data_IF_354357609773
#
_entry.id   IF_354357609773
#
_cell.length_a   1.000
_cell.length_b   1.000
_cell.length_c   1.000
_cell.angle_alpha   90.00
_cell.angle_beta   90.00
_cell.angle_gamma   90.00
#
_symmetry.space_group_name_H-M   'P 1'
#
loop_
_entity.id
_entity.type
_entity.pdbx_description
1 polymer ?
#
# COMPACT_ATOMS: atom_id res chain seq x y z
N UNK A 1 8.72 -11.38 -17.31
CA UNK A 1 8.13 -10.47 -18.35
C UNK A 1 8.18 -9.24 -18.79
N UNK A 2 8.32 -8.71 -19.92
CA UNK A 2 8.47 -7.51 -20.35
C UNK A 2 7.23 -6.64 -19.81
N UNK A 3 8.30 -5.19 -20.22
CA UNK A 3 7.54 -3.84 -19.67
C UNK A 3 6.52 -3.87 -21.61
N UNK A 4 6.90 -4.97 -22.32
CA UNK A 4 6.25 -4.90 -23.80
C UNK A 4 4.80 -5.56 -23.88
N UNK A 5 5.04 -6.67 -22.91
CA UNK A 5 4.16 -7.42 -22.53
C UNK A 5 2.82 -6.79 -21.76
N UNK A 6 3.45 -6.14 -21.04
CA UNK A 6 2.40 -5.25 -20.00
C UNK A 6 1.67 -4.11 -20.99
N UNK A 7 2.26 -2.92 -21.72
CA UNK A 7 2.04 -2.17 -22.59
C UNK A 7 1.33 -2.85 -23.00
N UNK A 8 1.26 -4.18 -24.26
CA UNK A 8 0.50 -5.07 -25.17
C UNK A 8 -1.14 -5.30 -24.67
N UNK A 9 -0.82 -5.85 -23.32
CA UNK A 9 -2.23 -6.14 -22.14
C UNK A 9 -2.71 -4.58 -21.62
N UNK A 10 -2.25 -3.36 -21.95
CA UNK A 10 -3.20 -2.26 -21.38
C UNK A 10 -3.79 -1.65 -22.75
N UNK A 11 -3.29 -1.62 -23.87
CA UNK A 11 -3.66 -1.14 -25.13
C UNK A 11 -4.95 -2.66 -25.47
N UNK A 12 -4.68 -4.07 -25.39
CA UNK A 12 -5.50 -4.44 -25.38
C UNK A 12 -6.97 -4.24 -24.21
N UNK A 13 -6.63 -3.86 -22.90
CA UNK A 13 -7.69 -3.78 -21.97
C UNK A 13 -8.54 -2.41 -22.33
N UNK A 14 -8.02 -1.20 -23.15
CA UNK A 14 -8.24 0.09 -23.65
C UNK A 14 -8.52 -0.06 -25.02
N UNK A 15 -8.55 -1.08 -25.64
CA UNK A 15 -9.59 -1.48 -27.57
C UNK A 15 -10.75 -1.81 -26.86
N UNK A 16 -10.45 -3.08 -25.88
CA UNK A 16 -11.57 -3.53 -25.33
C UNK A 16 -13.03 -2.81 -24.94
N UNK A 17 -12.18 -1.68 -23.56
CA UNK A 17 -13.19 -0.42 -23.00
C UNK A 17 -13.61 0.43 -23.84
N UNK A 18 -13.22 0.58 -25.25
CA UNK A 18 -13.72 1.59 -26.35
C UNK A 18 -14.99 0.46 -26.90
N UNK A 19 -14.93 -0.72 -27.31
CA UNK A 19 -15.47 -1.49 -27.94
C UNK A 19 -17.09 -2.16 -27.21
N UNK A 20 -16.57 -2.12 -25.84
CA UNK A 20 -17.99 -1.75 -24.69
C UNK A 20 -18.39 -0.68 -24.15
N UNK A 21 -18.05 0.27 -24.28
CA UNK A 21 -18.53 1.54 -24.42
C UNK A 21 -19.43 2.09 -26.11
N UNK A 22 -18.66 1.42 -26.96
CA UNK A 22 -19.59 1.41 -28.23
C UNK A 22 -21.02 0.54 -28.16
N UNK A 23 -20.60 -0.53 -27.85
CA UNK A 23 -22.14 -1.63 -27.77
C UNK A 23 -23.46 -0.95 -26.88
N UNK A 24 -22.57 -0.10 -25.73
CA UNK A 24 -23.15 -0.01 -24.67
C UNK A 24 -24.23 1.36 -25.68
N UNK A 25 -23.59 1.75 -26.45
CA UNK A 25 -24.07 3.22 -27.15
C UNK A 25 -24.69 3.04 -27.90
N UNK A 26 -24.77 1.17 -28.64
CA UNK A 26 -25.72 1.11 -29.92
C UNK A 26 -26.78 0.54 -28.96
N UNK A 27 -27.01 -0.12 -27.59
CA UNK A 27 -27.78 -1.14 -26.80
C UNK A 27 -28.96 0.62 -26.66
N UNK A 28 -28.24 1.70 -26.07
CA UNK A 28 -29.01 2.76 -25.40
C UNK A 28 -29.53 3.44 -26.72
N UNK A 29 -29.08 3.46 -27.72
CA UNK A 29 -29.83 4.26 -28.95
C UNK A 29 -31.10 3.22 -29.74
N UNK A 30 -30.80 1.91 -29.51
CA UNK A 30 -32.03 0.77 -29.74
C UNK A 30 -33.18 0.94 -28.78
N UNK A 31 -32.89 1.00 -27.32
CA UNK A 31 -34.10 1.00 -26.20
C UNK A 31 -34.61 2.56 -26.08
N UNK A 32 -33.63 3.91 -26.73
CA UNK A 32 -34.60 4.86 -27.02
C UNK A 32 -35.49 5.08 -28.21
N UNK A 33 -35.43 3.89 -29.54
CA UNK A 33 -35.86 3.58 -30.59
C UNK A 33 -37.35 2.66 -30.35
N UNK A 34 -37.41 1.84 -29.06
CA UNK A 34 -38.31 1.25 -28.70
C UNK A 34 -39.15 1.84 -27.58
N UNK A 35 -38.40 2.66 -26.98
CA UNK A 35 -39.62 3.53 -26.16
C UNK A 35 -39.96 4.34 -26.82
N UNK A 36 -39.93 5.07 -27.92
CA UNK A 36 -41.00 5.98 -28.72
C UNK A 36 -41.75 4.86 -29.60
N UNK A 37 -41.78 3.82 -29.62
CA UNK A 37 -42.66 2.72 -30.21
C UNK A 37 -44.12 1.97 -29.22
N UNK A 38 -43.35 2.17 -28.10
CA UNK A 38 -44.76 1.57 -26.65
C UNK A 38 -45.45 2.29 -26.55
N UNK A 39 -46.64 1.49 -27.11
CA UNK A 39 -48.07 1.94 -27.08
C UNK A 39 -48.86 0.94 -25.88
N UNK A 40 -48.50 0.17 -25.27
CA UNK A 40 -49.42 -0.91 -24.45
C UNK A 40 -48.57 -0.65 -22.90
N UNK A 41 -49.37 -1.02 -21.59
CA UNK A 41 -48.59 -1.02 -20.78
C UNK A 41 -48.15 -2.50 -20.57
N UNK A 42 -48.46 -3.73 -21.33
CA UNK A 42 -47.96 -5.01 -21.66
C UNK A 42 -46.09 -5.18 -21.94
N UNK A 43 -46.29 -4.20 -22.96
CA UNK A 43 -44.87 -3.73 -23.58
C UNK A 43 -43.66 -3.08 -22.96
N UNK A 44 -44.70 -2.09 -22.17
CA UNK A 44 -43.53 -1.43 -20.87
C UNK A 44 -43.10 -2.51 -19.88
N UNK A 45 -43.86 -2.97 -19.18
CA UNK A 45 -43.83 -4.47 -18.59
C UNK A 45 -42.33 -5.55 -19.16
N UNK A 46 -42.38 -5.65 -19.93
CA UNK A 46 -41.30 -6.61 -21.32
C UNK A 46 -40.01 -5.60 -21.49
N UNK A 47 -40.46 -4.23 -21.56
CA UNK A 47 -38.86 -3.55 -21.76
C UNK A 47 -38.64 -3.44 -20.29
N UNK A 48 -39.23 -3.16 -19.59
CA UNK A 48 -38.40 -3.44 -18.26
C UNK A 48 -38.03 -4.62 -17.62
N UNK A 49 -38.19 -5.68 -17.75
CA UNK A 49 -37.93 -6.83 -17.26
C UNK A 49 -36.45 -7.44 -18.55
N UNK A 50 -36.71 -6.88 -19.89
CA UNK A 50 -35.89 -6.71 -20.37
C UNK A 50 -34.24 -5.87 -20.33
N UNK A 51 -34.46 -4.35 -19.87
CA UNK A 51 -33.62 -4.00 -19.44
C UNK A 51 -32.92 -4.23 -18.19
N UNK A 52 -33.60 -4.74 -17.02
CA UNK A 52 -33.28 -5.12 -15.93
C UNK A 52 -32.44 -6.26 -16.03
N UNK A 53 -32.82 -7.21 -17.30
CA UNK A 53 -31.87 -8.45 -17.30
C UNK A 53 -30.51 -7.98 -17.90
N UNK A 54 -30.66 -7.04 -18.79
CA UNK A 54 -29.19 -6.23 -19.43
C UNK A 54 -28.47 -5.63 -18.66
N UNK A 55 -28.73 -4.88 -17.54
CA UNK A 55 -28.33 -4.39 -16.42
C UNK A 55 -27.77 -5.66 -15.62
N UNK A 56 -28.58 -6.52 -15.28
CA UNK A 56 -27.43 -7.90 -14.74
C UNK A 56 -27.02 -8.26 -15.66
N UNK A 57 -26.71 -8.38 -16.90
CA UNK A 57 -25.45 -8.63 -17.44
C UNK A 57 -24.47 -7.94 -17.97
N UNK A 58 -24.83 -6.72 -17.66
CA UNK A 58 -23.51 -5.31 -17.60
C UNK A 58 -23.16 -5.61 -16.01
N UNK A 59 -23.26 -5.39 -15.12
CA UNK A 59 -22.72 -5.46 -13.55
C UNK A 59 -22.19 -6.98 -13.37
N UNK A 60 -22.51 -8.31 -13.97
CA UNK A 60 -21.84 -9.71 -14.18
C UNK A 60 -20.76 -9.22 -15.09
N UNK A 61 -20.59 -8.67 -16.15
CA UNK A 61 -19.57 -8.72 -16.99
C UNK A 61 -18.77 -7.49 -16.45
N UNK A 62 -18.85 -6.11 -15.40
CA UNK A 62 -17.99 -5.33 -14.78
C UNK A 62 -17.22 -6.28 -13.50
N UNK A 63 -18.12 -6.99 -12.85
CA UNK A 63 -17.50 -7.82 -11.63
C UNK A 63 -16.15 -9.26 -12.24
N UNK A 64 -16.29 -9.29 -13.56
CA UNK A 64 -15.52 -10.69 -13.98
C UNK A 64 -13.87 -9.81 -14.76
N UNK A 65 -14.51 -8.66 -14.71
CA UNK A 65 -12.80 -7.53 -15.23
C UNK A 65 -12.05 -7.02 -13.90
N UNK A 66 -12.77 -7.46 -12.71
CA UNK A 66 -11.68 -6.72 -11.67
C UNK A 66 -10.92 -8.32 -11.23
N UNK A 67 -9.37 -7.65 -10.83
CA UNK A 67 -8.86 -9.00 -10.19
C UNK A 67 -9.39 -9.24 -8.99
N UNK A 68 -10.05 -10.69 -8.71
CA UNK A 68 -10.42 -11.14 -7.01
C UNK A 68 -9.34 -10.91 -6.16
N UNK A 69 -8.98 -10.22 -5.49
CA UNK A 69 -8.42 -9.70 -4.27
C UNK A 69 -9.62 -9.93 -3.06
N UNK A 70 -10.02 -11.21 -2.46
CA UNK A 70 -10.85 -10.76 -1.36
C UNK A 70 -10.32 -9.17 -0.49
N UNK A 71 -11.72 -8.99 -0.36
CA UNK A 71 -11.47 -8.17 1.19
C UNK A 71 -10.44 -8.65 2.17
N UNK A 72 -10.12 -7.73 3.10
CA UNK A 72 -10.19 -8.58 4.61
C UNK A 72 -10.96 -8.67 5.22
N UNK A 73 -12.13 -8.18 5.24
CA UNK A 73 -13.39 -9.00 6.02
C UNK A 73 -13.82 -9.71 5.31
N UNK A 74 -13.81 -9.67 4.18
CA UNK A 74 -14.54 -11.10 3.23
C UNK A 74 -13.83 -12.28 3.60
N UNK A 75 -11.78 -12.03 3.58
CA UNK A 75 -11.44 -13.14 3.74
C UNK A 75 -11.51 -13.47 5.35
N UNK A 76 -11.61 -12.79 6.00
CA UNK A 76 -12.09 -13.19 7.94
C UNK A 76 -13.28 -13.40 7.94
N UNK A 77 -14.15 -12.98 7.23
CA UNK A 77 -16.02 -13.89 7.40
C UNK A 77 -15.96 -15.21 6.90
N UNK A 78 -15.15 -15.65 5.83
CA UNK A 78 -14.68 -16.64 5.22
C UNK A 78 -14.08 -17.19 6.24
N UNK A 79 -13.34 -17.48 6.71
CA UNK A 79 -12.58 -17.96 7.75
C UNK A 79 -13.45 -18.32 8.99
N UNK A 80 -14.13 -17.42 9.09
CA UNK A 80 -15.15 -17.26 10.90
C UNK A 80 -16.19 -17.92 10.28
N UNK A 81 -16.60 -18.45 8.86
CA UNK A 81 -17.92 -18.65 8.19
C UNK A 81 -17.94 -20.21 9.02
N UNK A 82 -19.01 -20.95 9.47
CA UNK A 82 -18.90 -21.91 10.18
C UNK A 82 -18.05 -22.29 11.27
N UNK A 83 -17.28 -21.66 11.77
CA UNK A 83 -16.50 -21.58 12.94
C UNK A 83 -17.50 -21.03 14.64
N UNK A 84 -17.37 -22.29 15.33
CA UNK A 84 -18.48 -21.70 16.32
C UNK A 84 -17.25 -21.02 17.56
N UNK A 85 -17.11 -19.96 17.51
CA UNK A 85 -16.04 -19.00 18.20
C UNK A 85 -16.25 -19.62 19.62
N UNK A 86 -17.03 -19.47 20.15
CA UNK A 86 -17.30 -19.88 21.21
C UNK A 86 -16.91 -21.53 21.71
N UNK A 87 -17.28 -22.50 20.77
CA UNK A 87 -17.07 -23.50 21.30
C UNK A 87 -15.26 -23.94 21.19
N UNK A 88 -15.00 -23.11 19.92
CA UNK A 88 -13.46 -23.37 19.78
C UNK A 88 -12.30 -22.74 20.68
N UNK A 89 -13.02 -21.39 21.47
CA UNK A 89 -12.25 -20.65 22.32
C UNK A 89 -12.16 -21.77 23.74
N UNK A 90 -13.29 -22.57 24.01
CA UNK A 90 -13.43 -23.07 25.22
C UNK A 90 -12.83 -24.68 24.96
N UNK A 91 -12.31 -25.20 23.89
CA UNK A 91 -11.96 -26.06 23.94
C UNK A 91 -10.41 -26.35 23.65
N UNK A 92 -10.05 -24.95 23.57
CA UNK A 92 -8.80 -24.37 22.85
C UNK A 92 -7.84 -23.38 23.86
N UNK A 93 -8.75 -22.59 24.37
CA UNK A 93 -8.41 -21.92 25.27
C UNK A 93 -8.26 -20.33 24.28
N UNK A 94 -7.53 -20.24 22.99
CA UNK A 94 -7.79 -19.49 22.10
C UNK A 94 -7.74 -19.70 20.60
N UNK A 95 -7.93 -19.01 19.62
CA UNK A 95 -8.42 -19.25 18.59
C UNK A 95 -7.32 -17.78 17.54
N UNK A 96 -6.57 -19.09 16.60
CA UNK A 96 -5.58 -18.38 15.80
C UNK A 96 -6.24 -18.26 14.72
N UNK A 97 -6.01 -17.02 13.59
CA UNK A 97 -6.68 -16.88 12.87
C UNK A 97 -5.63 -15.90 11.78
N UNK A 98 -4.99 -17.03 10.90
CA UNK A 98 -4.02 -16.75 9.89
C UNK A 98 -4.59 -15.90 8.98
N UNK A 99 -3.90 -14.86 8.55
CA UNK A 99 -4.75 -13.80 7.46
C UNK A 99 -3.70 -13.65 6.00
N UNK A 100 -4.37 -14.09 4.66
CA UNK A 100 -3.30 -14.20 3.59
C UNK A 100 -3.15 -12.74 3.61
N UNK A 101 -1.60 -12.56 2.91
CA UNK A 101 -1.00 -11.18 2.67
C UNK A 101 -2.66 -10.22 1.89
N UNK A 102 -2.51 -9.86 2.42
CA UNK A 102 -3.75 -8.28 1.93
C UNK A 102 -3.27 -7.17 1.16
N UNK A 103 -3.41 -7.75 -0.08
CA UNK A 103 -2.71 -6.33 -0.87
C UNK A 103 -3.46 -4.83 -0.75
N UNK A 104 -3.10 -4.21 0.24
CA UNK A 104 -3.70 -2.19 -0.20
C UNK A 104 -5.43 -2.82 -0.95
N UNK A 105 -5.91 -2.64 0.51
CA UNK A 105 -7.44 -2.55 0.67
C UNK A 105 -7.65 -0.81 0.08
N UNK A 106 -8.12 -0.28 -0.96
CA UNK A 106 -8.75 0.21 -1.77
C UNK A 106 -9.74 0.51 -1.68
N UNK A 107 -10.12 1.99 -0.97
CA UNK A 107 -10.94 2.85 -0.43
C UNK A 107 -12.62 2.48 -1.33
N UNK A 108 -13.08 1.58 -2.84
CA UNK A 108 -13.75 2.43 -3.36
C UNK A 108 -14.32 0.72 -3.30
N UNK A 109 -13.98 -0.40 -2.98
CA UNK A 109 -14.93 -1.27 -3.31
C UNK A 109 -16.44 -2.13 -2.60
N UNK A 110 -16.09 -1.55 -1.38
CA UNK A 110 -16.50 -2.70 0.13
C UNK A 110 -17.66 -1.59 0.79
N UNK A 111 -18.90 -0.86 -0.17
CA UNK A 111 -19.95 -0.96 0.70
C UNK A 111 -20.84 -1.18 0.09
N UNK A 112 -20.68 -2.28 -0.42
CA UNK A 112 -22.64 -3.07 -0.39
C UNK A 112 -22.90 -3.98 0.56
N UNK A 113 -23.28 -3.39 1.86
CA UNK A 113 -24.21 -4.36 2.51
C UNK A 113 -25.35 -3.86 2.12
N UNK A 114 -25.80 -5.08 2.32
CA UNK A 114 -27.39 -5.41 2.11
C UNK A 114 -28.37 -4.63 3.27
N UNK A 115 -29.16 -4.12 2.90
CA UNK A 115 -29.60 -3.31 4.02
C UNK A 115 -30.86 -3.87 4.52
N UNK A 116 -30.80 -4.28 5.63
CA UNK A 116 -31.81 -5.06 6.21
C UNK A 116 -32.63 -4.07 7.07
N UNK A 117 -33.56 -3.54 7.07
CA UNK A 117 -34.18 -2.35 7.56
C UNK A 117 -33.64 -2.33 9.11
N UNK A 118 -33.92 -0.99 9.36
CA UNK A 118 -34.22 -0.22 10.89
C UNK A 118 -32.88 -0.25 11.65
N UNK A 119 -31.72 -0.52 11.35
CA UNK A 119 -30.85 -0.29 12.41
C UNK A 119 -29.40 0.06 11.04
N UNK A 120 -29.35 1.26 11.54
CA UNK A 120 -28.28 1.90 10.71
C UNK A 120 -26.82 1.60 11.71
N UNK A 121 -26.55 0.47 11.05
CA UNK A 121 -25.21 -0.67 11.72
C UNK A 121 -23.92 0.30 10.69
N UNK A 122 -24.04 1.91 10.37
CA UNK A 122 -23.00 2.45 10.11
C UNK A 122 -22.07 3.13 10.95
N UNK A 123 -21.26 2.48 11.43
CA UNK A 123 -20.00 2.29 12.43
C UNK A 123 -19.40 3.66 11.46
N UNK A 124 -19.00 4.73 12.32
CA UNK A 124 -18.09 6.22 11.07
C UNK A 124 -17.42 5.77 11.98
N UNK A 125 -16.07 4.72 11.59
CA UNK A 125 -14.75 4.18 12.02
C UNK A 125 -13.91 5.03 10.64
N UNK A 126 -12.98 5.58 11.67
CA UNK A 126 -11.88 6.66 10.80
C UNK A 126 -11.06 5.66 10.05
N UNK A 127 -10.67 6.69 8.92
CA UNK A 127 -10.34 5.85 7.55
C UNK A 127 -8.62 4.97 8.05
N UNK A 128 -8.05 3.78 7.25
CA UNK A 128 -6.81 3.37 7.32
C UNK A 128 -6.33 4.90 6.91
N UNK A 129 -4.88 4.64 6.91
CA UNK A 129 -3.73 5.45 6.14
C UNK A 129 -3.65 4.43 4.63
N UNK A 130 -3.56 6.03 4.13
CA UNK A 130 -3.83 6.38 2.29
C UNK A 130 -2.56 5.71 2.02
N UNK A 131 -1.34 5.28 2.40
CA UNK A 131 -0.27 5.17 1.86
C UNK A 131 0.56 4.45 2.86
N UNK A 132 1.34 3.31 2.43
CA UNK A 132 2.31 2.31 3.86
C UNK A 132 3.50 2.45 3.21
N UNK A 133 4.34 2.43 4.32
CA UNK A 133 5.31 2.76 3.77
C UNK A 133 6.23 0.88 3.16
N UNK A 134 4.99 -0.24 3.43
CA UNK A 134 5.32 -1.07 3.25
C UNK A 134 5.36 -1.88 1.89
N UNK A 135 4.37 -1.37 1.22
CA UNK A 135 3.75 -1.53 -0.59
C UNK A 135 4.73 -0.71 -1.37
N UNK A 136 6.07 -0.20 -0.64
CA UNK A 136 7.10 0.52 -1.74
C UNK A 136 8.29 -0.39 -1.51
N UNK A 137 8.38 -1.06 -0.72
CA UNK A 137 9.80 -2.24 -0.38
C UNK A 137 9.05 -3.61 -0.25
N UNK A 138 10.61 -4.19 -1.24
CA UNK A 138 10.64 -5.75 -1.40
C UNK A 138 10.41 -6.31 -0.14
N UNK A 139 9.55 -7.25 -0.34
CA UNK A 139 9.93 -8.20 1.42
C UNK A 139 10.13 -9.47 0.66
N UNK A 140 11.07 -9.83 1.80
CA UNK A 140 11.98 -11.18 1.72
C UNK A 140 11.51 -11.76 3.09
N UNK A 141 11.10 -12.89 3.14
CA UNK A 141 11.10 -14.51 4.31
C UNK A 141 12.03 -14.62 4.63
N UNK A 142 12.35 -14.25 5.83
CA UNK A 142 13.44 -15.08 6.70
C UNK A 142 13.29 -16.12 7.71
N UNK A 143 13.63 -17.40 8.06
CA UNK A 143 13.45 -18.54 8.72
C UNK A 143 13.60 -17.89 10.09
N UNK A 144 13.99 -17.06 10.78
CA UNK A 144 14.90 -16.65 11.66
C UNK A 144 14.45 -15.43 12.31
N UNK A 145 14.63 -14.61 13.24
CA UNK A 145 14.61 -12.98 13.67
C UNK A 145 15.84 -12.51 13.25
N UNK A 146 16.80 -13.16 12.69
CA UNK A 146 17.99 -12.69 12.34
C UNK A 146 18.53 -12.71 11.05
N UNK A 147 18.51 -11.77 10.32
CA UNK A 147 18.73 -11.21 8.96
C UNK A 147 20.27 -10.95 8.45
N UNK A 148 21.16 -11.46 8.17
CA UNK A 148 22.52 -11.19 7.68
C UNK A 148 22.30 -10.94 6.63
N UNK A 149 23.37 -9.51 6.45
CA UNK A 149 23.64 -8.80 5.08
C UNK A 149 24.93 -8.72 4.78
N UNK A 150 25.64 -8.47 4.00
CA UNK A 150 26.74 -7.51 3.59
C UNK A 150 26.94 -6.36 2.77
N UNK A 151 27.33 -5.09 3.20
CA UNK A 151 27.50 -4.05 2.23
C UNK A 151 29.04 -4.10 2.13
N UNK A 152 29.39 -3.17 1.61
CA UNK A 152 30.57 -2.57 0.92
C UNK A 152 30.98 -1.37 1.63
N UNK A 153 32.41 -1.56 2.79
CA UNK A 153 32.84 -0.78 3.49
C UNK A 153 33.19 0.28 2.71
N UNK A 154 32.83 1.47 3.54
CA UNK A 154 33.00 2.64 3.09
C UNK A 154 34.49 2.90 3.49
N UNK A 155 35.66 3.46 2.15
CA UNK A 155 36.79 3.51 1.70
C UNK A 155 37.85 2.84 1.02
N UNK A 156 36.62 2.08 0.23
CA UNK A 156 37.20 0.96 -0.90
C UNK A 156 37.58 2.54 -1.84
N UNK A 157 39.13 2.50 -2.08
CA UNK A 157 39.47 3.26 -3.44
C UNK A 157 39.78 2.63 -4.36
N UNK A 158 39.19 3.32 -5.93
CA UNK A 158 39.26 2.71 -7.07
C UNK A 158 40.60 3.17 -7.68
N UNK A 159 41.67 2.35 -7.83
CA UNK A 159 42.86 2.41 -8.12
C UNK A 159 42.72 2.23 -9.80
N UNK A 160 41.65 2.02 -10.58
CA UNK A 160 42.27 1.76 -11.76
C UNK A 160 41.67 2.94 -12.38
N UNK A 161 43.31 2.77 -13.38
CA UNK A 161 43.06 4.05 -14.57
C UNK A 161 44.27 3.18 -15.42
N UNK A 162 44.19 4.36 -16.34
CA UNK A 162 44.81 4.06 -17.80
C UNK A 162 46.68 4.30 -17.16
N UNK A 163 46.59 2.57 -17.98
CA UNK A 163 48.25 2.16 -17.75
C UNK A 163 48.72 2.24 -19.03
N UNK A 164 50.12 3.10 -18.96
CA UNK A 164 51.22 3.21 -19.83
C UNK A 164 51.91 1.70 -20.07
N UNK A 165 52.25 1.02 -21.45
CA UNK A 165 52.93 -0.33 -21.38
C UNK A 165 53.94 -0.46 -20.86
N UNK A 166 54.67 -1.60 -20.22
CA UNK A 166 55.50 -1.86 -19.47
C UNK A 166 55.28 -1.06 -17.71
N UNK A 167 54.34 -0.51 -17.55
CA UNK A 167 54.03 0.35 -15.97
C UNK A 167 53.49 -1.01 -15.41
N UNK A 168 53.20 -0.94 -13.62
CA UNK A 168 52.91 -1.82 -13.13
C UNK A 168 51.58 -1.58 -13.02
N UNK A 169 50.46 -2.75 -12.76
CA UNK A 169 49.32 -2.33 -12.23
C UNK A 169 48.86 -1.97 -10.98
N UNK A 170 47.57 -1.22 -10.85
CA UNK A 170 47.55 -0.78 -9.46
C UNK A 170 46.83 -1.75 -8.82
N UNK A 171 46.47 -1.99 -7.52
CA UNK A 171 45.98 -3.54 -6.84
C UNK A 171 44.53 -2.24 -6.34
N UNK A 172 43.12 -3.09 -6.71
CA UNK A 172 42.04 -2.64 -6.18
C UNK A 172 41.69 -3.47 -4.65
N UNK A 173 42.07 -3.26 -3.41
CA UNK A 173 41.44 -4.10 -2.30
C UNK A 173 39.83 -3.74 -2.08
N UNK A 174 39.02 -4.70 -2.05
CA UNK A 174 37.43 -5.01 -1.15
C UNK A 174 37.48 -5.20 -0.04
N UNK A 175 36.67 -4.28 0.46
CA UNK A 175 36.06 -5.16 1.96
C UNK A 175 34.54 -5.18 2.28
N UNK A 176 34.20 -5.53 2.70
CA UNK A 176 32.50 -6.08 2.91
C UNK A 176 32.39 -5.80 4.45
N UNK A 177 31.32 -5.20 5.19
CA UNK A 177 30.73 -5.31 6.68
C UNK A 177 29.63 -5.93 6.66
N UNK A 178 29.74 -6.93 7.57
CA UNK A 178 28.70 -7.48 8.00
C UNK A 178 27.51 -6.27 8.77
N UNK A 179 26.24 -6.46 8.54
CA UNK A 179 25.18 -6.06 8.91
C UNK A 179 24.08 -7.07 9.55
N UNK A 180 23.91 -7.15 10.35
CA UNK A 180 22.48 -7.85 10.97
C UNK A 180 21.68 -6.44 11.49
N UNK A 181 20.50 -7.61 10.73
CA UNK A 181 19.38 -6.91 10.94
C UNK A 181 18.21 -7.86 11.95
N UNK A 182 17.80 -7.55 12.95
CA UNK A 182 17.23 -8.44 14.51
C UNK A 182 15.58 -7.69 14.19
N UNK A 183 14.57 -8.61 13.71
CA UNK A 183 13.28 -8.44 13.26
C UNK A 183 12.83 -8.36 14.88
N UNK A 184 11.90 -7.43 15.04
CA UNK A 184 11.03 -6.95 16.71
C UNK A 184 9.78 -6.92 15.89
N UNK A 185 8.63 -8.29 17.50
CA UNK A 185 7.46 -7.79 16.96
C UNK A 185 7.02 -6.03 17.28
N UNK A 186 6.44 -5.59 16.33
CA UNK A 186 5.18 -4.68 16.30
C UNK A 186 3.92 -5.38 16.44
N UNK A 187 3.80 -5.07 17.48
CA UNK A 187 2.40 -5.90 18.19
C UNK A 187 0.90 -4.76 18.94
N UNK A 188 0.12 -5.14 19.10
CA UNK A 188 -0.65 -4.31 19.88
C UNK A 188 -2.12 -4.86 19.69
N UNK A 189 -2.38 -4.60 21.63
CA UNK A 189 -3.43 -5.55 21.81
C UNK A 189 -5.34 -4.86 21.94
N UNK A 190 -6.16 -5.40 22.14
CA UNK A 190 -7.27 -5.02 23.09
C UNK A 190 -8.05 -5.64 23.74
N UNK A 191 -8.77 -5.49 24.62
CA UNK A 191 -9.87 -6.17 25.42
C UNK A 191 -11.40 -5.62 25.25
N UNK A 192 -12.21 -6.62 24.74
CA UNK A 192 -13.54 -6.61 24.39
C UNK A 192 -14.59 -7.28 25.33
N UNK A 193 -15.68 -7.07 25.55
CA UNK A 193 -16.86 -7.82 26.40
C UNK A 193 -17.16 -9.50 25.25
N UNK A 194 -17.26 -10.46 26.14
CA UNK A 194 -17.66 -11.94 25.86
C UNK A 194 -19.31 -11.29 24.78
N UNK A 195 -20.08 -10.45 25.19
CA UNK A 195 -21.28 -10.24 24.89
C UNK A 195 -21.11 -9.50 23.12
N UNK A 196 -20.34 -9.10 22.87
CA UNK A 196 -19.32 -8.31 21.69
C UNK A 196 -18.90 -9.75 21.10
N UNK A 197 -18.59 -10.95 21.09
CA UNK A 197 -18.50 -11.64 20.75
C UNK A 197 -19.78 -12.78 19.84
N UNK A 198 -20.74 -12.40 20.88
CA UNK A 198 -21.84 -13.11 19.94
C UNK A 198 -22.65 -12.02 18.59
N UNK A 199 -21.69 -10.85 18.36
CA UNK A 199 -21.92 -10.15 17.00
C UNK A 199 -21.39 -10.32 16.03
N UNK A 200 -21.44 -11.26 15.87
CA UNK A 200 -20.15 -11.84 14.49
C UNK A 200 -19.85 -10.21 13.28
N UNK A 201 -21.25 -10.12 12.90
CA UNK A 201 -20.33 -8.63 12.06
C UNK A 201 -19.51 -7.47 13.05
N UNK A 202 -19.79 -7.48 14.34
CA UNK A 202 -18.53 -6.78 14.98
C UNK A 202 -17.24 -7.30 14.83
N UNK A 203 -17.07 -8.59 14.82
CA UNK A 203 -15.86 -9.07 15.35
C UNK A 203 -15.26 -9.75 13.32
N UNK A 204 -16.06 -9.53 12.24
CA UNK A 204 -15.69 -9.97 11.26
C UNK A 204 -15.38 -8.49 10.63
N UNK A 205 -15.58 -7.92 10.47
CA UNK A 205 -15.75 -6.38 10.18
C UNK A 205 -15.25 -5.07 10.97
N UNK A 206 -15.53 -5.04 12.61
CA UNK A 206 -15.02 -3.64 12.54
C UNK A 206 -13.61 -4.09 13.94
N UNK A 207 -13.62 -5.01 14.57
CA UNK A 207 -12.23 -5.45 14.90
C UNK A 207 -11.25 -5.65 14.25
N UNK A 208 -11.27 -6.63 13.26
CA UNK A 208 -9.68 -6.57 12.29
C UNK A 208 -9.58 -4.99 11.79
N UNK A 209 -10.37 -4.70 11.14
CA UNK A 209 -10.52 -3.39 10.79
C UNK A 209 -9.56 -1.95 11.51
N UNK A 210 -9.78 -2.26 12.85
CA UNK A 210 -9.18 -1.27 14.07
C UNK A 210 -8.10 -1.70 14.25
N UNK A 211 -7.70 -3.11 14.42
CA UNK A 211 -6.64 -3.47 15.10
C UNK A 211 -4.91 -3.67 13.76
N UNK A 212 -5.89 -3.39 12.39
CA UNK A 212 -4.88 -3.27 10.94
C UNK A 212 -4.37 -1.83 10.98
N UNK A 213 -5.56 -1.12 11.18
CA UNK A 213 -5.22 0.09 10.91
C UNK A 213 -4.06 1.12 11.98
N UNK A 214 -4.26 0.67 13.11
CA UNK A 214 -3.16 1.00 14.27
C UNK A 214 -1.91 0.03 14.21
N UNK A 215 -1.99 -0.66 13.59
CA UNK A 215 -0.95 -1.89 13.31
C UNK A 215 -0.10 -1.01 12.13
N UNK A 216 -0.84 -0.89 11.15
CA UNK A 216 -0.26 0.01 10.15
C UNK A 216 0.59 0.98 10.05
N UNK A 217 -0.33 2.34 11.53
CA UNK A 217 0.49 3.36 11.79
C UNK A 217 1.53 3.18 12.87
N UNK A 218 2.00 2.15 13.43
CA UNK A 218 2.56 1.61 13.74
C UNK A 218 4.04 1.08 13.28
N UNK A 219 3.62 0.25 12.25
CA UNK A 219 4.40 -0.25 11.30
C UNK A 219 5.12 1.30 10.57
N UNK A 220 4.47 1.72 9.60
CA UNK A 220 4.96 3.10 9.30
C UNK A 220 5.60 4.44 10.01
N UNK A 221 5.63 4.00 11.21
CA UNK A 221 6.37 5.07 12.28
C UNK A 221 7.60 4.33 12.92
N UNK A 222 7.37 2.85 12.92
CA UNK A 222 9.06 2.22 13.30
C UNK A 222 9.60 2.30 11.87
N UNK A 223 9.23 1.56 10.51
CA UNK A 223 9.88 1.51 9.74
C UNK A 223 10.48 3.08 9.15
N UNK A 224 9.66 3.95 9.03
CA UNK A 224 10.18 5.78 8.87
C UNK A 224 11.30 5.80 9.75
N UNK A 225 11.07 6.41 10.75
CA UNK A 225 12.26 6.12 12.00
C UNK A 225 13.38 4.97 11.87
N UNK A 226 13.41 4.03 11.76
CA UNK A 226 14.21 3.20 11.44
C UNK A 226 15.37 3.61 10.16
N UNK A 227 14.76 3.92 8.87
CA UNK A 227 15.64 4.29 7.78
C UNK A 227 15.66 5.47 7.98
N UNK A 228 14.86 6.69 7.87
CA UNK A 228 15.03 7.83 8.06
C UNK A 228 16.48 8.08 9.04
N UNK A 229 16.77 7.59 10.42
CA UNK A 229 17.49 7.33 11.24
C UNK A 229 19.05 7.16 10.42
N UNK A 230 18.68 5.96 9.85
CA UNK A 230 20.08 4.99 9.15
C UNK A 230 20.41 5.90 7.86
N UNK A 231 19.49 6.68 7.12
CA UNK A 231 20.07 7.25 5.90
C UNK A 231 20.97 8.80 5.87
N UNK A 232 22.27 8.46 4.74
CA UNK A 232 23.18 8.74 4.71
C UNK A 232 23.49 10.36 3.83
N UNK A 233 22.42 10.01 2.98
CA UNK A 233 22.83 11.10 1.52
C UNK A 233 22.60 12.03 1.97
N UNK A 234 23.12 12.83 0.78
CA UNK A 234 23.57 14.20 0.71
C UNK A 234 22.47 14.63 1.08
N UNK A 235 22.26 15.51 1.87
CA UNK A 235 21.24 16.79 2.24
C UNK A 235 21.49 17.74 1.75
N UNK A 236 22.43 18.83 1.15
CA UNK A 236 22.83 20.09 0.59
C UNK A 236 22.04 19.97 -0.44
N UNK A 237 20.87 21.43 -0.12
CA UNK A 237 20.68 21.91 -1.04
C UNK A 237 20.12 23.93 -1.01
N UNK A 238 20.55 24.48 -2.56
CA UNK A 238 20.67 25.69 -2.57
C UNK A 238 19.24 26.49 -3.45
N UNK A 239 18.40 25.76 -3.30
CA UNK A 239 17.22 25.95 -4.01
C UNK A 239 16.71 26.89 -3.07
N UNK A 240 15.15 27.74 -3.04
CA UNK A 240 14.71 28.65 -2.10
C UNK A 240 13.39 27.69 -2.70
N UNK A 241 13.16 27.11 -3.66
CA UNK A 241 11.50 26.90 -3.83
C UNK A 241 11.62 25.31 -3.42
N UNK A 242 10.87 24.86 -2.66
CA UNK A 242 10.71 23.24 -2.07
C UNK A 242 10.52 22.33 -3.43
N UNK A 243 9.88 22.51 -3.82
CA UNK A 243 10.30 21.79 -5.29
C UNK A 243 11.50 21.50 -5.71
N UNK A 244 12.10 22.73 -6.42
CA UNK A 244 13.55 23.00 -6.37
C UNK A 244 14.83 22.22 -5.32
N UNK A 245 14.39 22.19 -4.20
CA UNK A 245 15.38 21.80 -3.55
C UNK A 245 14.68 19.88 -3.57
N UNK A 246 13.63 19.30 -3.73
CA UNK A 246 13.41 18.02 -3.98
C UNK A 246 14.03 17.42 -5.76
N UNK A 247 14.49 18.22 -6.56
CA UNK A 247 15.02 18.13 -7.61
C UNK A 247 16.54 18.12 -7.59
N UNK A 248 17.05 18.74 -6.12
CA UNK A 248 18.21 18.68 -6.16
C UNK A 248 18.37 17.11 -5.09
N UNK A 249 18.10 16.93 -4.30
CA UNK A 249 17.92 15.45 -3.78
C UNK A 249 17.79 14.57 -4.42
N UNK A 250 16.69 14.66 -5.64
CA UNK A 250 17.04 13.74 -6.39
C UNK A 250 18.18 13.49 -7.54
N UNK A 251 19.12 14.89 -7.46
CA UNK A 251 20.51 14.80 -7.81
C UNK A 251 21.45 14.68 -7.25
N UNK A 252 21.52 15.15 -6.00
CA UNK A 252 22.24 14.21 -5.10
C UNK A 252 22.37 12.83 -4.82
N UNK A 253 21.06 11.91 -4.78
CA UNK A 253 21.05 10.60 -4.75
C UNK A 253 22.09 9.81 -6.20
N UNK A 254 21.85 10.66 -7.49
CA UNK A 254 22.15 10.18 -8.41
C UNK A 254 23.27 10.26 -8.91
N UNK A 255 24.15 11.40 -8.21
CA UNK A 255 25.62 11.36 -7.96
C UNK A 255 26.31 10.39 -6.92
N UNK A 256 25.61 9.46 -6.04
CA UNK A 256 26.13 8.75 -6.00
C UNK A 256 25.76 7.46 -6.65
N UNK A 257 25.26 7.76 -7.68
CA UNK A 257 24.93 6.22 -9.29
C UNK A 257 23.86 5.37 -8.41
N UNK A 258 22.69 5.93 -7.01
CA UNK A 258 21.51 5.46 -6.77
C UNK A 258 20.20 6.43 -8.04
N UNK A 259 19.22 5.49 -8.08
CA UNK A 259 18.15 5.52 -8.30
C UNK A 259 16.90 6.13 -7.46
N UNK A 260 16.67 7.03 -7.02
CA UNK A 260 15.48 7.55 -6.00
C UNK A 260 13.95 6.72 -7.29
N UNK A 261 13.57 6.25 -6.57
CA UNK A 261 12.29 5.31 -6.45
C UNK A 261 11.41 6.02 -6.17
N UNK A 262 11.12 6.62 -4.99
CA UNK A 262 9.98 7.36 -4.81
C UNK A 262 10.63 8.29 -3.48
N UNK A 263 9.74 9.93 -3.62
CA UNK A 263 9.73 10.53 -2.67
C UNK A 263 8.86 10.74 -1.44
N UNK A 264 8.87 10.59 -0.42
CA UNK A 264 7.75 10.73 0.48
C UNK A 264 7.79 12.01 1.16
N UNK A 265 6.64 12.86 1.58
CA UNK A 265 6.54 13.88 1.93
C UNK A 265 4.64 14.18 2.58
N UNK A 266 4.89 15.31 3.79
CA UNK A 266 3.51 14.91 4.89
C UNK A 266 2.72 15.11 3.41
N UNK A 267 1.00 15.09 3.66
CA UNK A 267 0.03 15.64 2.91
C UNK A 267 0.22 17.08 2.75
N UNK A 268 0.57 17.80 4.09
CA UNK A 268 0.56 19.44 3.86
C UNK A 268 1.69 19.64 2.84
N UNK A 269 2.79 19.15 3.05
CA UNK A 269 3.23 19.99 1.97
C UNK A 269 3.24 19.16 0.54
N UNK A 270 2.66 17.85 0.31
CA UNK A 270 2.40 17.31 -0.74
C UNK A 270 1.13 18.42 -1.57
N UNK A 271 0.41 19.08 -1.01
CA UNK A 271 -0.49 20.35 -1.39
C UNK A 271 0.22 21.54 -1.72
N UNK A 272 1.37 21.72 -0.93
CA UNK A 272 2.00 23.06 -0.98
C UNK A 272 2.97 22.98 -2.47
N UNK A 273 3.09 21.60 -2.48
CA UNK A 273 4.22 21.37 -3.74
C UNK A 273 3.55 21.39 -5.00
N UNK A 274 1.79 20.86 -4.98
CA UNK A 274 1.31 20.80 -5.93
C UNK A 274 0.83 22.69 -6.45
N UNK A 275 0.02 23.30 -5.33
CA UNK A 275 0.23 24.87 -5.37
C UNK A 275 1.59 25.84 -5.63
N UNK A 276 2.98 25.50 -5.37
CA UNK A 276 3.69 25.83 -5.98
C UNK A 276 4.12 25.64 -7.71
N UNK A 277 4.05 24.53 -8.03
CA UNK A 277 3.68 23.76 -9.57
C UNK A 277 2.81 24.99 -10.14
N UNK A 278 1.52 25.15 -9.67
CA UNK A 278 0.51 26.15 -10.35
C UNK A 278 1.04 27.64 -10.65
N UNK A 279 1.47 28.39 -9.13
CA UNK A 279 2.33 29.64 -8.97
C UNK A 279 2.82 29.85 -9.87
N UNK A 280 4.14 29.74 -10.14
CA UNK A 280 5.63 29.51 -10.32
C UNK A 280 5.26 29.13 -12.27
N UNK A 281 4.06 28.15 -12.93
CA UNK A 281 4.44 28.20 -14.37
C UNK A 281 5.48 27.36 -14.83
N UNK A 282 6.21 26.82 -14.40
CA UNK A 282 7.78 26.72 -14.48
C UNK A 282 7.66 25.08 -14.92
N UNK A 283 6.55 24.24 -14.80
CA UNK A 283 6.93 22.82 -14.05
C UNK A 283 5.29 21.92 -15.30
N UNK A 284 4.49 22.86 -15.86
CA UNK A 284 3.57 22.02 -17.10
C UNK A 284 4.14 22.26 -18.38
N UNK A 285 4.07 21.03 -18.17
CA UNK A 285 4.63 20.88 -19.80
C UNK A 285 6.11 20.61 -20.16
N UNK A 286 6.83 21.66 -19.83
CA UNK A 286 8.46 21.07 -20.14
C UNK A 286 9.32 19.90 -19.43
N UNK A 287 8.72 18.79 -19.48
CA UNK A 287 9.46 17.58 -19.12
C UNK A 287 9.73 17.25 -17.52
N UNK A 288 9.49 18.21 -16.93
CA UNK A 288 9.77 17.94 -15.48
C UNK A 288 8.33 17.36 -14.59
N UNK A 289 7.37 17.73 -14.62
CA UNK A 289 6.44 18.03 -13.60
C UNK A 289 5.21 17.10 -14.45
N UNK A 290 4.76 16.01 -13.71
CA UNK A 290 3.30 15.30 -14.74
C UNK A 290 2.72 14.82 -13.56
N UNK A 291 1.22 15.20 -13.32
CA UNK A 291 -0.13 15.30 -12.50
C UNK A 291 -0.36 14.05 -13.29
N UNK A 292 -0.12 12.56 -13.11
CA UNK A 292 -1.08 11.47 -12.83
C UNK A 292 -2.21 11.60 -13.24
N UNK A 293 -3.51 10.87 -13.79
CA UNK A 293 -4.51 10.51 -13.69
C UNK A 293 -5.50 10.14 -12.15
N UNK A 294 -4.09 9.70 -11.85
CA UNK A 294 -4.45 9.34 -9.87
C UNK A 294 -4.17 10.23 -8.69
N UNK A 295 -3.65 11.55 -9.36
CA UNK A 295 -3.50 12.70 -8.93
C UNK A 295 -1.73 12.46 -8.37
N UNK A 296 -1.05 11.55 -8.97
CA UNK A 296 0.33 11.60 -7.96
C UNK A 296 0.73 12.30 -8.75
N UNK A 297 1.79 12.90 -8.18
CA UNK A 297 2.73 13.71 -9.04
C UNK A 297 3.87 13.49 -9.05
N UNK A 298 4.28 13.68 -10.52
CA UNK A 298 6.13 13.22 -10.52
C UNK A 298 7.01 14.51 -11.02
N UNK A 299 8.33 13.75 -10.83
CA UNK A 299 9.27 14.50 -10.98
C UNK A 299 10.22 14.05 -11.81
N UNK A 300 10.56 14.24 -12.60
CA UNK A 300 12.29 13.39 -13.60
C UNK A 300 11.99 12.15 -13.40
N UNK A 301 10.82 11.67 -13.38
CA UNK A 301 10.34 9.80 -13.51
C UNK A 301 9.83 9.69 -12.05
N UNK A 302 10.06 10.95 -10.76
CA UNK A 302 10.11 10.18 -9.52
C UNK A 302 8.58 10.25 -8.88
N UNK A 303 7.52 9.56 -8.66
CA UNK A 303 6.77 9.97 -7.80
C UNK A 303 7.05 10.91 -6.29
N UNK A 304 5.86 11.73 -6.43
CA UNK A 304 6.24 12.57 -4.85
C UNK A 304 5.04 11.70 -4.27
N UNK A 305 5.01 11.13 -3.13
CA UNK A 305 3.96 10.57 -2.47
C UNK A 305 2.98 11.28 -1.04
N UNK A 306 2.10 11.91 -0.99
CA UNK A 306 1.79 12.69 0.46
C UNK A 306 1.22 11.35 1.36
N UNK A 307 1.64 11.41 2.41
CA UNK A 307 1.77 10.44 3.51
C UNK A 307 2.03 11.19 5.02
N UNK A 308 1.10 10.53 5.75
CA UNK A 308 1.15 11.01 7.50
C UNK A 308 1.89 10.72 8.27
N UNK A 309 2.92 9.93 8.14
CA UNK A 309 3.98 9.36 8.83
C UNK A 309 5.47 10.22 8.43
N UNK A 310 5.75 11.16 7.46
CA UNK A 310 6.84 12.01 7.80
C UNK A 310 6.34 13.52 7.65
N UNK A 311 7.24 14.05 8.70
CA UNK A 311 6.87 15.28 9.25
C UNK A 311 6.67 16.50 8.15
N UNK A 312 6.24 17.97 8.92
CA UNK A 312 6.24 18.60 7.80
C UNK A 312 7.42 19.04 7.93
N UNK A 313 7.64 20.02 6.22
CA UNK A 313 9.22 20.74 6.16
C UNK A 313 10.20 19.42 5.72
N UNK A 314 9.72 18.17 5.66
CA UNK A 314 10.82 17.58 5.44
C UNK A 314 10.23 16.60 4.08
N UNK A 315 11.20 16.35 3.02
CA UNK A 315 11.65 15.24 2.08
C UNK A 315 12.16 13.67 2.52
N UNK A 316 11.65 12.65 2.34
CA UNK A 316 12.46 11.39 2.27
C UNK A 316 12.31 10.82 1.14
N UNK A 317 13.78 10.76 0.44
CA UNK A 317 13.90 9.88 -0.62
C UNK A 317 14.34 8.27 -0.39
N UNK A 318 14.08 7.65 -0.99
CA UNK A 318 14.62 5.82 -1.51
C UNK A 318 15.16 5.55 -2.68
N UNK A 319 16.23 5.12 -2.74
CA UNK A 319 16.11 4.18 -3.55
C UNK A 319 15.83 2.46 -2.75
N UNK A 320 14.63 2.08 -3.87
CA UNK A 320 13.91 0.43 -3.44
C UNK A 320 15.12 -0.66 -3.74
N UNK A 321 15.80 -0.33 -4.29
CA UNK A 321 16.66 -1.56 -4.76
C UNK A 321 17.73 -2.16 -3.46
N UNK A 322 17.42 -0.93 -2.66
CA UNK A 322 18.75 -1.17 -1.60
C UNK A 322 17.80 -1.22 -0.38
N UNK A 323 16.46 -1.41 -0.13
CA UNK A 323 15.69 -1.56 0.86
C UNK A 323 15.00 -2.44 0.89
N UNK A 324 14.68 -3.83 2.40
CA UNK A 324 14.03 -4.51 1.82
C UNK A 324 13.08 -4.86 3.58
N UNK A 325 11.80 -5.39 3.24
CA UNK A 325 11.60 -5.80 4.21
C UNK A 325 11.63 -7.08 5.13
N UNK A 326 12.04 -7.75 6.00
CA UNK A 326 12.39 -8.81 6.06
C UNK A 326 11.40 -9.41 7.53
N UNK A 327 10.56 -10.43 7.09
CA UNK A 327 9.69 -10.65 8.08
C UNK A 327 9.84 -12.37 8.33
N UNK A 328 9.29 -13.07 9.45
CA UNK A 328 9.41 -14.28 9.70
C UNK A 328 7.58 -14.72 9.37
N UNK A 329 7.11 -14.03 10.04
CA UNK A 329 5.57 -14.54 9.91
C UNK A 329 5.07 -13.14 9.41
N UNK A 330 3.63 -13.63 8.64
CA UNK A 330 2.96 -12.37 8.49
C UNK A 330 2.12 -12.04 9.14
N UNK A 331 1.16 -10.91 9.27
CA UNK A 331 0.54 -9.95 10.15
C UNK A 331 -0.69 -11.14 10.48
N UNK A 332 -0.78 -11.50 11.80
CA UNK A 332 -1.72 -12.31 12.98
C UNK A 332 -2.60 -11.52 14.03
N UNK A 333 -3.74 -12.52 14.09
CA UNK A 333 -4.62 -11.81 14.93
C UNK A 333 -5.18 -12.76 15.55
N UNK A 334 -4.66 -13.01 17.23
CA UNK A 334 -5.40 -13.82 17.96
C UNK A 334 -6.19 -13.20 19.02
N UNK A 335 -7.18 -14.37 19.62
CA UNK A 335 -7.85 -14.46 20.27
C UNK A 335 -7.82 -15.25 21.44
N UNK A 336 -7.73 -14.45 22.93
CA UNK A 336 -6.95 -15.18 24.00
C UNK A 336 -8.75 -15.13 25.27
N UNK A 337 -8.90 -16.07 25.80
CA UNK A 337 -9.72 -15.69 27.28
C UNK A 337 -9.01 -15.76 28.58
N UNK A 338 -7.25 -16.40 27.91
CA UNK A 338 -6.60 -16.73 29.30
C UNK A 338 -6.21 -15.59 30.06
N UNK A 339 -6.00 -14.35 29.45
CA UNK A 339 -4.96 -13.25 29.42
C UNK A 339 -5.94 -12.61 30.99
N UNK A 340 -4.81 -12.40 31.77
CA UNK A 340 -4.44 -11.87 33.29
C UNK A 340 -6.29 -12.57 33.87
N UNK A 341 -7.19 -12.05 33.70
CA UNK A 341 -8.78 -11.78 34.68
C UNK A 341 -9.59 -12.14 33.85
N UNK A 342 -9.26 -12.13 32.58
CA UNK A 342 -10.68 -12.26 31.50
C UNK A 342 -11.44 -13.21 31.60
N UNK A 343 -10.98 -14.46 32.11
CA UNK A 343 -12.39 -15.57 32.59
C UNK A 343 -13.42 -15.07 33.51
N UNK A 344 -12.75 -14.26 34.53
CA UNK A 344 -13.07 -13.54 35.60
C UNK A 344 -14.51 -12.83 35.38
N UNK A 345 -13.73 -11.87 34.64
CA UNK A 345 -14.59 -10.38 33.96
C UNK A 345 -14.95 -10.52 32.74
N UNK A 346 -15.52 -12.01 32.12
CA UNK A 346 -16.11 -12.23 31.01
C UNK A 346 -15.68 -11.27 29.91
N UNK A 347 -14.04 -11.02 29.77
CA UNK A 347 -13.35 -10.80 29.10
C UNK A 347 -12.97 -11.19 27.58
N UNK A 348 -11.86 -10.72 26.84
CA UNK A 348 -11.56 -11.23 25.29
C UNK A 348 -10.50 -10.04 25.37
N UNK A 349 -8.98 -10.80 25.05
CA UNK A 349 -8.18 -10.13 24.22
C UNK A 349 -7.56 -10.29 23.16
N UNK A 350 -7.49 -9.47 22.25
CA UNK A 350 -7.36 -10.20 20.62
C UNK A 350 -5.85 -9.06 20.40
N UNK A 351 -4.82 -9.39 20.21
CA UNK A 351 -3.60 -8.94 19.68
C UNK A 351 -3.61 -9.16 18.05
N UNK A 352 -2.95 -8.56 18.19
CA UNK A 352 -2.45 -8.40 16.54
C UNK A 352 -1.00 -8.28 16.94
N UNK A 353 -0.22 -9.10 15.87
CA UNK A 353 1.63 -8.57 15.84
C UNK A 353 1.79 -9.46 14.47
N UNK A 354 3.04 -8.95 14.23
CA UNK A 354 3.63 -9.18 12.91
C UNK A 354 5.08 -9.20 13.64
N UNK A 355 6.27 -10.17 13.21
CA UNK A 355 7.27 -10.03 13.40
C UNK A 355 8.53 -9.98 12.64
N UNK A 356 9.04 -9.01 12.45
CA UNK A 356 9.54 -8.60 10.81
C UNK A 356 10.52 -7.33 11.29
N UNK A 357 11.21 -6.67 10.43
CA UNK A 357 12.41 -5.56 10.58
C UNK A 357 11.85 -5.00 8.94
N UNK A 358 12.95 -3.52 9.11
CA UNK A 358 13.16 -3.20 7.80
C UNK A 358 14.66 -2.49 7.86
N UNK A 359 15.25 -3.52 6.81
CA UNK A 359 16.96 -3.57 6.39
C UNK A 359 17.26 -2.34 5.11
N UNK A 360 17.97 -1.24 5.53
CA UNK A 360 18.97 -0.64 4.82
C UNK A 360 20.24 -1.21 4.42
N UNK A 361 20.47 -1.75 3.22
CA UNK A 361 21.54 -2.42 2.66
C UNK A 361 22.75 -1.13 2.54
N UNK A 362 22.15 0.00 1.73
CA UNK A 362 23.41 0.88 2.00
C UNK A 362 22.81 2.52 2.44
N UNK A 363 23.28 2.92 3.65
CA UNK A 363 22.82 4.25 3.88
C UNK A 363 22.59 5.47 3.29
N UNK A 364 23.51 5.01 2.37
CA UNK A 364 23.54 6.44 1.43
C UNK A 364 22.16 6.37 -0.13
N UNK A 365 21.95 5.25 -0.16
CA UNK A 365 20.77 4.81 -0.59
C UNK A 365 19.29 6.04 -0.46
N UNK A 366 19.37 6.15 0.83
CA UNK A 366 18.05 6.87 1.54
C UNK A 366 18.85 8.68 1.89
N UNK A 367 17.62 9.30 1.57
CA UNK A 367 18.00 10.67 2.02
C UNK A 367 17.01 11.63 2.79
N UNK A 368 17.07 11.76 4.16
CA UNK A 368 15.97 12.71 5.05
C UNK A 368 16.55 13.96 5.30
N UNK A 369 15.95 14.83 4.41
CA UNK A 369 16.39 16.59 4.43
C UNK A 369 15.00 17.10 4.64
N UNK A 370 15.26 18.52 5.39
CA UNK A 370 14.64 19.69 4.99
C UNK A 370 14.05 19.97 4.16
N UNK A 371 13.06 20.34 3.39
CA UNK A 371 12.33 21.41 2.25
C UNK A 371 11.71 22.77 2.47
#
# INVERSE_FOLDING_TARGET
KSIGDNLTQVLANSANAKTDAAEAKSVVAGLQSKLESVATAAELKEFKDAMQSQFDALTTKVKKGQPEGKSFSEALAEKLEGVNIEAEMRKNGRLHIQLPEVKTITLASNLSGDSVATYNSRQAIQPNQLVNFRDFVPTTQSPTGLYVTYREATGNANNIASQLEGSLKQENNYSLTEVKTVNQFIAGFSKFSRQMLASLPFMSQTLPRLLTRDFFKAENSAFFSTVSGAATGSTTTSASADLGKIIQLIGNLRTGDFAASVVFVSNAQWSLLLNESFTNGYYMGAGGLTIGQSGVLNIAGVPIVGCNWVPNDRAFLIDNSFLERVEVNGVNIELSYEDQNNFVTNMVTARIECYEAINLMLPNSAIYATI
#
